data_IF_331855233521
#
_entry.id   IF_331855233521
#
_cell.length_a   1.000
_cell.length_b   1.000
_cell.length_c   1.000
_cell.angle_alpha   90.00
_cell.angle_beta   90.00
_cell.angle_gamma   90.00
#
_symmetry.space_group_name_H-M   'P 1'
#
loop_
_entity.id
_entity.type
_entity.pdbx_description
1 polymer ?
#
# COMPACT_ATOMS: atom_id res chain seq x y z
N UNK A 1 32.39 -6.23 39.45
CA UNK A 1 31.75 -5.20 39.30
C UNK A 1 31.64 -4.47 37.81
N UNK A 2 32.46 -4.41 36.73
CA UNK A 2 32.38 -3.87 35.97
C UNK A 2 31.46 -4.27 34.50
N UNK A 3 31.73 -6.13 34.37
CA UNK A 3 31.04 -6.67 33.37
C UNK A 3 29.47 -6.52 33.35
N UNK A 4 29.08 -6.05 34.91
CA UNK A 4 27.17 -6.03 34.66
C UNK A 4 27.32 -4.02 34.26
N UNK A 5 27.99 -3.80 34.04
CA UNK A 5 27.88 -1.79 33.51
C UNK A 5 27.88 -2.10 32.22
N UNK A 6 28.99 -3.09 31.65
CA UNK A 6 29.24 -3.31 29.72
C UNK A 6 27.91 -3.86 29.37
N UNK A 7 27.48 -4.97 29.90
CA UNK A 7 26.58 -5.61 29.08
C UNK A 7 24.85 -4.35 29.50
N UNK A 8 25.05 -3.90 30.85
CA UNK A 8 24.04 -2.84 30.81
C UNK A 8 24.14 -1.50 29.69
N UNK A 9 25.15 -1.28 29.05
CA UNK A 9 25.31 -0.17 28.22
C UNK A 9 25.20 -0.76 26.82
N UNK A 10 25.64 -1.98 26.20
CA UNK A 10 25.25 -2.76 24.98
C UNK A 10 23.99 -3.35 24.83
N UNK A 11 23.07 -3.82 25.95
CA UNK A 11 21.40 -3.78 26.01
C UNK A 11 21.15 -2.12 25.64
N UNK A 12 21.05 -0.90 26.44
CA UNK A 12 20.93 0.14 25.78
C UNK A 12 21.23 0.61 24.64
N UNK A 13 21.91 0.02 24.07
CA UNK A 13 22.99 0.74 22.64
C UNK A 13 21.66 -0.13 21.45
N UNK A 14 21.49 -2.06 21.35
CA UNK A 14 20.96 -2.46 21.36
C UNK A 14 19.30 -1.84 21.17
N UNK A 15 18.54 -1.56 22.72
CA UNK A 15 17.45 -0.87 22.10
C UNK A 15 17.32 0.53 21.50
N UNK A 16 18.75 0.95 21.19
CA UNK A 16 18.25 2.65 20.32
C UNK A 16 18.51 2.07 19.09
N UNK A 17 18.02 1.33 18.35
CA UNK A 17 18.71 0.65 16.83
C UNK A 17 16.63 -0.53 16.43
N UNK A 18 16.97 -0.53 15.14
CA UNK A 18 15.56 -1.13 15.05
C UNK A 18 16.80 -2.13 14.11
N UNK A 19 17.15 -3.27 14.31
CA UNK A 19 17.63 -4.33 13.63
C UNK A 19 16.98 -5.05 12.69
N UNK A 20 17.20 -5.13 11.43
CA UNK A 20 16.55 -5.85 10.18
C UNK A 20 17.63 -6.70 9.44
N UNK A 21 17.18 -8.25 10.09
CA UNK A 21 18.27 -9.62 9.03
C UNK A 21 18.14 -9.11 7.54
N UNK A 22 19.16 -9.39 6.73
CA UNK A 22 19.30 -9.46 5.51
C UNK A 22 19.17 -10.76 5.27
N UNK A 23 18.92 -11.11 3.92
CA UNK A 23 18.77 -11.92 3.30
C UNK A 23 17.26 -12.69 2.59
N UNK A 24 17.09 -14.23 2.17
CA UNK A 24 15.88 -14.02 1.73
C UNK A 24 14.54 -14.68 2.53
N UNK A 25 14.01 -14.18 3.02
CA UNK A 25 12.56 -13.88 3.80
C UNK A 25 11.77 -13.78 4.20
N UNK A 26 11.10 -13.70 4.96
CA UNK A 26 9.69 -12.93 4.92
C UNK A 26 9.90 -11.87 5.94
N UNK A 27 10.32 -10.38 5.73
CA UNK A 27 10.10 -9.63 6.62
C UNK A 27 9.22 -8.86 7.29
N UNK A 28 9.01 -9.12 8.82
CA UNK A 28 7.77 -9.02 9.51
C UNK A 28 7.88 -7.13 9.62
N UNK A 29 8.51 -6.79 8.76
CA UNK A 29 8.54 -5.10 9.12
C UNK A 29 7.63 -4.03 7.97
N UNK A 30 8.13 -5.42 6.61
CA UNK A 30 7.42 -4.79 5.63
C UNK A 30 5.68 -5.03 6.10
N UNK A 31 5.43 -6.56 5.90
CA UNK A 31 4.28 -7.37 6.96
C UNK A 31 3.41 -6.24 7.16
N UNK A 32 4.39 -5.90 8.38
CA UNK A 32 3.65 -4.35 9.37
C UNK A 32 3.37 -3.11 8.29
N UNK A 33 4.39 -3.04 7.53
CA UNK A 33 3.94 -1.46 6.97
C UNK A 33 2.60 -1.91 5.90
N UNK A 34 2.65 -3.04 5.45
CA UNK A 34 1.16 -3.25 4.75
C UNK A 34 -0.04 -3.03 5.50
N UNK A 35 0.44 -3.47 6.44
CA UNK A 35 -1.08 -4.03 7.45
C UNK A 35 -1.70 -2.62 7.99
N UNK A 36 -0.52 -1.81 8.33
CA UNK A 36 -0.48 -0.54 9.07
C UNK A 36 -0.93 0.74 7.88
N UNK A 37 -0.34 0.43 6.72
CA UNK A 37 -0.97 1.43 5.36
C UNK A 37 -2.32 0.66 5.01
N UNK A 38 -3.18 -0.13 4.74
CA UNK A 38 -4.29 -0.63 4.76
C UNK A 38 -5.44 -0.10 5.45
N UNK A 39 -5.17 -0.42 6.87
CA UNK A 39 -5.81 0.44 7.67
C UNK A 39 -5.83 1.69 7.98
N UNK A 40 -4.87 2.62 7.49
CA UNK A 40 -4.63 4.07 7.72
C UNK A 40 -5.70 4.33 6.42
N UNK A 41 -5.13 3.71 5.39
CA UNK A 41 -6.11 4.25 4.19
C UNK A 41 -7.84 3.84 4.39
N UNK A 42 -7.90 2.67 4.64
CA UNK A 42 -9.80 2.56 5.18
C UNK A 42 -10.25 3.75 6.22
N UNK A 43 -9.01 3.91 7.11
CA UNK A 43 -9.48 5.15 7.94
C UNK A 43 -9.61 6.43 7.51
N UNK A 44 -8.88 6.58 6.60
CA UNK A 44 -8.79 7.79 6.00
C UNK A 44 -10.59 7.86 5.10
N UNK A 45 -10.71 7.09 4.44
CA UNK A 45 -11.57 6.90 3.54
C UNK A 45 -13.19 6.80 4.34
N UNK A 46 -13.06 6.27 5.22
CA UNK A 46 -14.26 6.06 6.66
C UNK A 46 -14.50 7.90 7.55
N UNK A 47 -12.99 8.47 6.97
CA UNK A 47 -13.32 9.77 7.98
C UNK A 47 -13.80 10.52 6.46
N UNK A 48 -13.14 10.72 5.31
CA UNK A 48 -13.38 11.59 4.31
C UNK A 48 -14.79 11.27 3.68
N UNK A 49 -15.29 9.91 3.39
CA UNK A 49 -16.82 9.99 2.68
C UNK A 49 -17.63 10.48 3.78
N UNK A 50 -18.11 10.02 5.06
CA UNK A 50 -18.88 10.42 5.93
C UNK A 50 -18.72 11.27 7.33
N UNK A 51 -17.59 12.22 7.03
CA UNK A 51 -17.80 13.35 7.96
C UNK A 51 -18.41 14.59 8.05
N UNK A 52 -19.51 14.79 8.73
CA UNK A 52 -20.06 16.14 8.59
C UNK A 52 -19.16 17.01 9.04
N UNK A 53 -19.19 18.13 8.32
CA UNK A 53 -18.11 19.81 8.76
C UNK A 53 -18.85 20.13 9.89
N UNK A 54 -17.71 20.24 11.29
CA UNK A 54 -17.57 20.04 12.61
C UNK A 54 -17.93 19.53 13.24
N UNK A 55 -17.86 17.95 13.44
CA UNK A 55 -17.84 17.36 14.13
C UNK A 55 -16.54 16.44 14.56
N UNK A 56 -15.29 16.80 13.48
CA UNK A 56 -14.50 16.19 14.19
C UNK A 56 -13.37 17.19 14.11
N UNK A 57 -12.29 17.43 15.33
CA UNK A 57 -11.42 18.63 15.15
C UNK A 57 -10.34 18.11 13.92
N UNK A 58 -10.46 19.22 13.43
CA UNK A 58 -9.49 19.55 11.94
C UNK A 58 -8.19 19.00 11.59
N UNK A 59 -7.55 18.74 12.68
CA UNK A 59 -6.41 17.75 13.01
C UNK A 59 -6.32 16.83 12.95
N UNK A 60 -7.49 16.38 13.33
CA UNK A 60 -7.89 14.47 13.17
C UNK A 60 -8.20 14.41 11.84
N UNK A 61 -9.11 14.96 10.91
CA UNK A 61 -9.47 15.25 9.56
C UNK A 61 -7.72 15.27 8.55
N UNK A 62 -6.82 16.26 8.89
CA UNK A 62 -5.69 16.36 8.67
C UNK A 62 -4.83 15.42 8.74
N UNK A 63 -4.76 14.79 10.05
CA UNK A 63 -3.89 13.27 10.29
C UNK A 63 -4.68 12.12 9.47
N UNK A 64 -5.93 12.20 9.52
CA UNK A 64 -6.62 10.95 8.27
C UNK A 64 -6.30 11.08 6.78
N UNK A 65 -5.77 12.60 6.18
CA UNK A 65 -5.64 12.74 4.82
C UNK A 65 -4.14 11.70 4.83
N UNK A 66 -3.24 11.77 5.92
CA UNK A 66 -1.69 11.10 5.86
C UNK A 66 -2.22 9.12 5.31
N UNK A 67 -3.21 9.12 5.97
CA UNK A 67 -3.47 7.86 5.52
C UNK A 67 -3.18 7.15 3.89
N UNK A 68 -3.87 8.47 3.27
CA UNK A 68 -3.42 7.96 1.64
C UNK A 68 -1.94 7.71 1.15
N UNK A 69 -1.03 8.29 1.88
CA UNK A 69 0.34 7.73 2.16
C UNK A 69 0.85 5.83 2.09
N UNK A 70 -0.97 5.35 2.47
CA UNK A 70 -0.39 3.85 2.50
C UNK A 70 -0.82 3.66 1.04
N UNK A 71 -1.08 4.26 -0.34
CA UNK A 71 -0.81 3.57 -1.66
C UNK A 71 0.60 3.17 -1.81
N UNK A 72 1.20 4.37 -1.86
CA UNK A 72 2.52 4.43 -1.85
C UNK A 72 3.42 3.50 -1.33
N UNK A 73 3.06 3.20 -0.17
CA UNK A 73 3.80 2.12 0.66
C UNK A 73 3.74 0.80 0.15
N UNK A 74 2.45 0.65 -0.97
CA UNK A 74 2.26 -0.55 -1.25
C UNK A 74 2.95 -0.79 -2.47
N UNK A 75 3.36 0.44 -3.08
CA UNK A 75 3.85 0.34 -4.74
C UNK A 75 5.12 -0.13 -4.30
N UNK A 76 5.94 1.01 -2.74
CA UNK A 76 7.26 0.97 -2.91
C UNK A 76 7.18 -0.89 -2.15
N UNK A 77 6.49 -1.81 -1.18
CA UNK A 77 6.52 -2.64 -0.84
C UNK A 77 6.35 -3.85 -2.03
N UNK A 78 6.02 -3.43 -3.08
CA UNK A 78 5.70 -4.36 -4.18
C UNK A 78 7.07 -4.56 -4.52
N UNK A 79 8.07 -3.59 -5.08
CA UNK A 79 8.97 -3.48 -5.87
C UNK A 79 9.98 -4.13 -5.06
N UNK A 80 10.05 -4.14 -3.80
CA UNK A 80 10.84 -4.71 -2.54
C UNK A 80 10.75 -6.26 -2.79
N UNK A 81 9.42 -6.52 -3.10
CA UNK A 81 9.13 -7.56 -2.60
C UNK A 81 9.26 -8.61 -3.73
N UNK A 82 9.24 -8.13 -5.03
CA UNK A 82 9.87 -8.80 -6.22
C UNK A 82 10.41 -9.02 -6.44
N UNK A 83 11.70 -7.79 -5.69
CA UNK A 83 12.96 -7.80 -6.64
C UNK A 83 14.10 -9.08 -5.55
N UNK A 84 13.02 -8.89 -4.15
CA UNK A 84 14.11 -10.31 -3.58
C UNK A 84 13.25 -11.57 -3.96
N UNK A 85 12.42 -11.41 -4.58
CA UNK A 85 11.80 -13.06 -5.05
C UNK A 85 12.71 -12.99 -6.48
N UNK A 86 12.98 -12.14 -7.31
CA UNK A 86 14.19 -12.53 -8.42
C UNK A 86 15.19 -12.72 -8.02
N UNK A 87 15.99 -11.72 -7.01
CA UNK A 87 17.41 -11.88 -6.84
C UNK A 87 17.48 -13.71 -6.14
N UNK A 88 16.53 -14.17 -5.30
CA UNK A 88 16.88 -15.75 -4.66
C UNK A 88 16.12 -16.70 -6.17
N UNK A 89 15.36 -16.53 -7.02
CA UNK A 89 14.99 -17.44 -8.24
C UNK A 89 14.81 -15.96 -9.80
N UNK A 90 15.46 -16.25 -10.54
CA UNK A 90 15.05 -15.80 -11.37
C UNK A 90 14.23 -15.81 -12.51
N UNK A 91 13.27 -15.62 -12.83
CA UNK A 91 12.46 -16.39 -13.87
C UNK A 91 12.21 -15.27 -15.06
N UNK A 92 11.34 -15.85 -15.90
CA UNK A 92 11.43 -15.45 -17.68
C UNK A 92 10.01 -14.51 -17.26
N UNK A 93 9.80 -14.01 -18.38
CA UNK A 93 8.47 -12.74 -18.57
C UNK A 93 7.60 -13.94 -18.44
N UNK A 94 7.13 -14.91 -19.21
CA UNK A 94 5.87 -15.34 -19.05
C UNK A 94 5.30 -16.11 -17.88
N UNK A 95 6.29 -17.12 -16.96
CA UNK A 95 6.66 -17.34 -15.48
C UNK A 95 6.02 -16.18 -14.67
N UNK A 96 6.91 -15.09 -14.69
CA UNK A 96 6.79 -13.60 -14.23
C UNK A 96 4.81 -13.49 -13.93
N UNK A 97 4.55 -12.98 -15.33
CA UNK A 97 3.39 -12.90 -15.64
C UNK A 97 2.28 -13.95 -15.10
N UNK A 98 2.35 -14.66 -15.83
CA UNK A 98 1.47 -15.93 -15.00
C UNK A 98 1.12 -15.44 -14.09
N UNK A 99 2.42 -15.50 -12.90
CA UNK A 99 2.35 -15.99 -11.10
C UNK A 99 1.58 -14.76 -10.52
N UNK A 100 2.28 -12.93 -11.21
CA UNK A 100 1.73 -12.32 -10.18
C UNK A 100 0.75 -12.07 -11.11
N UNK A 101 -0.02 -11.87 -12.22
CA UNK A 101 -1.10 -11.76 -12.79
C UNK A 101 -2.37 -12.35 -12.12
N UNK A 102 -1.89 -13.96 -11.82
CA UNK A 102 -3.04 -14.98 -11.46
C UNK A 102 -3.21 -14.06 -9.85
N UNK A 103 -2.06 -14.00 -9.24
CA UNK A 103 -2.04 -13.11 -7.80
C UNK A 103 -3.01 -12.13 -7.54
N UNK A 104 -3.17 -11.18 -8.08
CA UNK A 104 -3.76 -10.12 -7.92
C UNK A 104 -5.11 -10.48 -8.39
N UNK A 105 -5.39 -10.60 -9.87
CA UNK A 105 -6.13 -10.23 -10.88
C UNK A 105 -7.33 -11.51 -10.62
N UNK A 106 -7.14 -12.68 -10.00
CA UNK A 106 -8.33 -13.29 -9.75
C UNK A 106 -9.07 -12.83 -8.13
N UNK A 107 -8.72 -12.37 -7.30
CA UNK A 107 -9.11 -11.80 -6.09
C UNK A 107 -10.11 -10.29 -6.65
N UNK A 108 -9.57 -9.52 -7.92
CA UNK A 108 -9.68 -8.58 -8.46
C UNK A 108 -10.87 -9.00 -9.18
N UNK A 109 -10.95 -10.11 -10.07
CA UNK A 109 -12.32 -10.45 -10.64
C UNK A 109 -13.20 -10.73 -10.13
N UNK A 110 -12.99 -11.43 -9.11
CA UNK A 110 -14.02 -11.90 -8.17
C UNK A 110 -14.73 -10.90 -7.28
N UNK A 111 -14.05 -9.59 -7.28
CA UNK A 111 -14.85 -8.42 -6.34
C UNK A 111 -15.62 -7.83 -7.73
N UNK A 112 -15.06 -7.78 -8.79
CA UNK A 112 -15.90 -7.25 -10.41
C UNK A 112 -16.76 -8.07 -10.34
N UNK A 113 -17.07 -9.31 -10.42
CA UNK A 113 -18.29 -10.43 -10.68
C UNK A 113 -18.82 -10.13 -9.70
N UNK A 114 -18.79 -10.13 -8.00
CA UNK A 114 -19.42 -9.55 -7.06
C UNK A 114 -20.17 -8.34 -7.46
N UNK A 115 -19.60 -7.11 -7.74
CA UNK A 115 -20.36 -5.50 -8.26
C UNK A 115 -20.82 -5.73 -9.06
N UNK A 116 -20.82 -6.34 -10.15
CA UNK A 116 -21.72 -6.38 -11.07
C UNK A 116 -23.40 -7.24 -11.00
N UNK A 117 -23.26 -8.22 -10.62
CA UNK A 117 -24.22 -9.11 -10.38
C UNK A 117 -24.93 -8.77 -8.93
N UNK A 118 -24.21 -8.10 -8.27
CA UNK A 118 -24.83 -7.03 -6.68
C UNK A 118 -25.39 -6.22 -7.00
N UNK A 119 -26.08 -5.55 -7.80
CA UNK A 119 -26.05 -3.99 -8.53
C UNK A 119 -26.46 -3.02 -6.84
N UNK A 120 -26.79 -3.58 -5.97
CA UNK A 120 -27.37 -3.51 -4.72
C UNK A 120 -26.30 -2.81 -3.75
N UNK A 121 -25.00 -3.23 -3.97
CA UNK A 121 -23.98 -3.47 -3.84
C UNK A 121 -23.11 -2.31 -3.91
N UNK A 122 -23.51 -1.53 -5.05
CA UNK A 122 -22.70 -0.37 -6.11
C UNK A 122 -23.40 0.81 -5.64
N UNK A 123 -23.37 1.95 -5.20
CA UNK A 123 -23.91 2.86 -5.01
C UNK A 123 -23.54 4.16 -6.50
N UNK A 124 -23.04 2.93 -6.82
CA UNK A 124 -22.66 3.84 -8.42
C UNK A 124 -23.38 2.95 -9.56
N UNK A 125 -24.32 3.83 -10.57
CA UNK A 125 -25.10 3.60 -11.32
C UNK A 125 -24.55 2.60 -12.35
N UNK A 126 -23.32 2.75 -12.55
CA UNK A 126 -22.25 2.46 -13.80
C UNK A 126 -22.10 0.46 -13.43
N UNK A 127 -23.04 0.00 -13.28
CA UNK A 127 -23.10 -1.25 -13.89
C UNK A 127 -23.03 -1.77 -15.00
N UNK A 128 -22.95 -1.15 -16.25
CA UNK A 128 -22.87 -1.58 -17.66
C UNK A 128 -21.94 -2.36 -17.87
N UNK A 129 -22.41 -3.69 -19.36
CA UNK A 129 -21.07 -4.48 -19.49
C UNK A 129 -20.25 -3.76 -20.11
N UNK A 130 -20.33 -2.51 -20.69
CA UNK A 130 -18.79 -1.93 -21.39
C UNK A 130 -18.20 -1.47 -20.30
N UNK A 131 -18.41 -1.21 -18.60
CA UNK A 131 -17.55 -0.79 -17.63
C UNK A 131 -16.89 -2.04 -17.15
N UNK A 132 -17.79 -3.36 -17.47
CA UNK A 132 -16.99 -4.33 -16.73
C UNK A 132 -16.17 -5.21 -17.53
N UNK A 133 -16.42 -5.15 -19.28
CA UNK A 133 -15.37 -5.43 -19.98
C UNK A 133 -14.44 -4.44 -19.75
N UNK A 134 -14.23 -3.22 -19.85
CA UNK A 134 -12.82 -2.40 -19.37
C UNK A 134 -12.21 -2.79 -18.66
N UNK A 135 -12.77 -3.23 -17.26
CA UNK A 135 -12.01 -3.77 -16.15
C UNK A 135 -11.58 -4.92 -16.36
N UNK A 136 -12.14 -6.05 -16.93
CA UNK A 136 -12.03 -7.29 -17.70
C UNK A 136 -10.63 -7.35 -18.38
N UNK A 137 -10.45 -6.47 -19.22
CA UNK A 137 -9.43 -6.72 -20.22
C UNK A 137 -8.70 -5.50 -20.07
N UNK A 138 -8.78 -4.56 -18.81
CA UNK A 138 -7.27 -3.61 -18.09
C UNK A 138 -7.40 -2.57 -18.94
N UNK A 139 -8.60 -2.47 -19.89
CA UNK A 139 -8.13 -0.91 -21.01
C UNK A 139 -8.46 0.37 -20.15
N UNK A 140 -9.35 0.16 -19.26
CA UNK A 140 -9.73 0.96 -18.26
C UNK A 140 -8.45 2.51 -17.96
N UNK A 141 -7.51 1.66 -18.04
CA UNK A 141 -6.27 2.52 -17.42
C UNK A 141 -5.83 3.62 -18.71
N UNK A 142 -6.49 3.52 -19.54
CA UNK A 142 -5.93 4.20 -21.08
C UNK A 142 -7.43 5.62 -20.83
N UNK A 143 -8.43 5.16 -20.04
CA UNK A 143 -9.65 6.05 -20.63
C UNK A 143 -10.16 6.51 -19.07
N UNK A 144 -10.17 8.14 -19.02
CA UNK A 144 -10.51 8.98 -18.07
C UNK A 144 -12.05 8.34 -17.21
N UNK A 145 -12.67 8.46 -18.65
CA UNK A 145 -14.19 7.83 -18.63
C UNK A 145 -14.41 6.37 -17.58
N UNK A 146 -13.59 5.04 -17.32
CA UNK A 146 -13.64 4.03 -17.22
C UNK A 146 -12.96 4.12 -15.23
N UNK A 147 -11.60 5.00 -15.85
CA UNK A 147 -10.55 4.74 -14.21
C UNK A 147 -11.58 4.46 -12.99
N UNK A 148 -12.48 5.18 -12.66
CA UNK A 148 -12.77 5.24 -11.39
C UNK A 148 -13.78 4.52 -10.78
N UNK A 149 -14.56 3.78 -12.15
CA UNK A 149 -15.91 3.20 -12.24
C UNK A 149 -15.58 1.99 -11.51
N UNK A 150 -16.54 1.22 -10.94
CA UNK A 150 -16.86 0.50 -9.83
C UNK A 150 -15.73 0.66 -8.50
N UNK A 151 -15.32 1.72 -8.15
CA UNK A 151 -14.83 2.41 -7.06
C UNK A 151 -13.42 3.36 -7.34
N UNK A 152 -13.44 4.13 -6.58
CA UNK A 152 -12.47 4.93 -7.28
C UNK A 152 -10.93 4.63 -6.30
N UNK A 153 -10.73 3.62 -5.43
CA UNK A 153 -9.46 2.93 -5.25
C UNK A 153 -8.86 2.20 -5.86
N UNK A 154 -9.82 1.38 -6.86
CA UNK A 154 -9.58 0.94 -8.21
C UNK A 154 -8.48 1.48 -9.28
N UNK A 155 -7.85 3.03 -9.14
CA UNK A 155 -6.99 3.04 -9.81
C UNK A 155 -5.28 2.35 -9.37
N UNK A 156 -5.54 1.75 -8.29
CA UNK A 156 -4.06 1.04 -8.12
C UNK A 156 -3.83 0.10 -8.94
N UNK A 157 -4.78 -0.56 -9.33
CA UNK A 157 -4.89 -1.57 -10.14
C UNK A 157 -4.23 -1.29 -11.56
N UNK A 158 -4.32 -0.69 -11.88
CA UNK A 158 -3.69 0.29 -12.75
C UNK A 158 -2.28 0.50 -13.01
N UNK A 159 -2.16 1.10 -11.90
CA UNK A 159 -0.82 1.56 -11.32
C UNK A 159 0.03 0.64 -11.53
N UNK A 160 -0.31 -0.94 -10.74
CA UNK A 160 0.44 -2.12 -9.91
C UNK A 160 0.96 -2.80 -11.22
N UNK A 161 -0.10 -3.32 -12.36
CA UNK A 161 0.28 -3.84 -13.52
C UNK A 161 1.02 -3.30 -14.31
N UNK A 162 1.24 -1.87 -14.36
CA UNK A 162 2.03 -1.23 -15.48
C UNK A 162 3.30 -1.18 -14.82
N UNK A 163 3.55 -1.10 -13.03
CA UNK A 163 5.14 -1.14 -12.96
C UNK A 163 5.09 -2.62 -13.17
N UNK A 164 4.52 -3.48 -13.03
CA UNK A 164 4.79 -5.33 -13.43
C UNK A 164 5.40 -5.81 -14.54
N UNK A 165 4.79 -4.62 -15.62
CA UNK A 165 4.96 -4.68 -16.74
C UNK A 165 6.46 -4.27 -17.24
N UNK A 166 7.10 -3.25 -16.12
CA UNK A 166 8.21 -2.58 -16.01
C UNK A 166 9.25 -3.23 -15.38
N UNK A 167 9.11 -4.24 -14.44
CA UNK A 167 9.75 -4.85 -13.83
C UNK A 167 10.98 -5.82 -13.94
N UNK A 168 10.56 -6.62 -15.21
CA UNK A 168 11.47 -7.40 -15.57
C UNK A 168 12.73 -6.09 -16.57
N UNK A 169 12.41 -5.43 -17.70
CA UNK A 169 13.20 -4.43 -18.01
C UNK A 169 13.94 -3.76 -17.11
N UNK A 170 13.06 -3.28 -15.76
CA UNK A 170 14.35 -3.14 -14.66
C UNK A 170 15.36 -3.69 -14.39
N UNK A 171 14.71 -5.61 -13.93
CA UNK A 171 15.81 -5.91 -13.70
C UNK A 171 17.12 -6.42 -14.76
N UNK A 172 17.16 -6.06 -15.83
CA UNK A 172 18.05 -6.17 -16.89
C UNK A 172 18.41 -5.25 -17.00
N UNK A 173 17.83 -3.52 -16.89
CA UNK A 173 18.76 -2.73 -16.46
C UNK A 173 19.56 -2.57 -15.25
N UNK A 174 19.05 -3.06 -14.58
CA UNK A 174 20.05 -3.77 -13.29
C UNK A 174 21.32 -4.41 -13.55
N UNK A 175 21.16 -5.29 -14.57
CA UNK A 175 22.13 -6.20 -14.58
C UNK A 175 23.44 -6.19 -15.38
N UNK A 176 22.79 -5.51 -16.53
CA UNK A 176 23.45 -4.20 -17.31
C UNK A 176 23.77 -3.03 -16.64
N UNK A 177 24.02 -2.63 -15.77
CA UNK A 177 24.38 -1.41 -14.91
C UNK A 177 24.27 -1.67 -13.93
N UNK A 178 24.22 -0.41 -12.91
CA UNK A 178 24.02 -0.84 -11.08
C UNK A 178 22.55 -0.17 -10.71
N UNK A 179 22.71 -0.61 -9.32
CA UNK A 179 20.85 -0.43 -8.81
C UNK A 179 21.22 1.20 -8.90
N UNK A 180 22.18 2.14 -8.65
CA UNK A 180 21.93 3.19 -8.44
C UNK A 180 21.89 4.06 -9.93
N UNK A 181 21.73 3.69 -10.92
CA UNK A 181 21.48 3.33 -12.37
C UNK A 181 19.88 3.53 -12.41
N UNK A 182 19.61 2.27 -11.85
CA UNK A 182 18.26 2.13 -11.90
C UNK A 182 17.01 2.82 -11.08
N UNK A 183 18.17 3.31 -9.99
CA UNK A 183 16.88 4.19 -9.09
C UNK A 183 17.10 5.43 -9.39
N UNK A 184 18.33 6.23 -10.03
CA UNK A 184 18.37 7.30 -10.61
C UNK A 184 17.55 7.78 -12.03
N UNK A 185 17.26 6.37 -12.53
CA UNK A 185 16.38 6.72 -14.06
C UNK A 185 15.11 6.38 -13.31
N UNK A 186 14.79 5.96 -12.62
CA UNK A 186 13.10 6.07 -12.07
C UNK A 186 13.24 7.19 -11.36
N UNK A 187 13.43 7.82 -10.33
CA UNK A 187 13.86 8.86 -10.09
C UNK A 187 13.26 10.06 -11.38
N UNK A 188 14.69 10.25 -12.37
CA UNK A 188 14.41 11.43 -12.99
C UNK A 188 13.01 10.65 -13.98
N UNK A 189 12.81 9.81 -14.40
CA UNK A 189 11.24 9.65 -14.89
C UNK A 189 10.13 10.37 -14.31
N UNK A 190 10.15 10.19 -12.82
CA UNK A 190 9.08 10.16 -12.06
C UNK A 190 9.10 11.53 -12.19
N UNK A 191 9.71 12.41 -11.91
CA UNK A 191 9.83 14.11 -11.77
C UNK A 191 9.52 14.46 -12.84
N UNK A 192 10.24 13.85 -14.01
CA UNK A 192 9.79 14.18 -15.55
C UNK A 192 8.68 14.16 -15.62
N UNK A 193 8.30 13.37 -15.20
CA UNK A 193 6.28 12.71 -15.33
C UNK A 193 5.48 14.24 -14.55
N UNK A 194 5.94 14.76 -13.50
CA UNK A 194 5.75 15.30 -12.23
C UNK A 194 5.46 16.60 -13.13
N UNK A 195 6.51 16.85 -13.67
CA UNK A 195 6.71 18.47 -14.18
C UNK A 195 5.68 18.59 -15.69
N UNK A 196 5.57 17.37 -16.20
CA UNK A 196 5.51 17.74 -17.26
C UNK A 196 4.06 17.76 -17.38
N UNK A 197 3.34 16.81 -16.46
CA UNK A 197 1.86 16.78 -15.76
C UNK A 197 1.42 18.30 -15.45
N UNK A 198 2.46 18.83 -14.33
CA UNK A 198 1.72 20.30 -13.84
C UNK A 198 1.20 20.88 -15.01
N UNK A 199 2.52 21.46 -15.78
CA UNK A 199 2.88 22.18 -16.83
C UNK A 199 2.36 22.21 -18.00
N UNK A 200 1.24 21.03 -18.10
CA UNK A 200 0.34 20.92 -19.14
C UNK A 200 -1.21 20.59 -18.50
N UNK A 201 -1.08 20.57 -17.49
CA UNK A 201 -2.63 20.76 -16.49
C UNK A 201 -3.25 19.57 -17.08
N UNK A 202 -2.78 18.41 -17.00
CA UNK A 202 -3.43 17.32 -17.12
C UNK A 202 -2.63 16.35 -15.78
N UNK A 203 -2.78 17.05 -14.71
CA UNK A 203 -2.84 16.17 -13.31
C UNK A 203 -4.11 16.37 -12.84
N UNK A 204 -5.20 17.15 -13.44
CA UNK A 204 -6.56 17.07 -12.91
C UNK A 204 -7.04 15.23 -13.70
N UNK A 205 -6.84 14.61 -14.30
CA UNK A 205 -7.56 13.70 -15.03
C UNK A 205 -6.34 12.76 -14.28
N UNK A 206 -7.32 11.26 -13.99
CA UNK A 206 -6.93 10.35 -13.16
C UNK A 206 -6.55 9.61 -13.59
N UNK A 207 -6.41 9.26 -14.96
CA UNK A 207 -5.37 8.49 -15.65
C UNK A 207 -3.54 8.61 -15.91
N UNK A 208 -4.01 10.10 -15.49
CA UNK A 208 -2.22 10.77 -15.97
C UNK A 208 -1.70 10.07 -14.45
N UNK A 209 -2.78 11.15 -13.16
CA UNK A 209 -2.14 10.72 -11.84
C UNK A 209 -1.99 9.42 -11.21
N UNK A 210 -2.83 8.15 -12.54
CA UNK A 210 -2.69 6.56 -11.46
C UNK A 210 -1.59 5.89 -12.97
N UNK A 211 -1.06 6.89 -13.56
CA UNK A 211 0.52 6.41 -14.18
C UNK A 211 1.30 5.84 -13.61
N UNK A 212 2.15 4.39 -13.95
CA UNK A 212 3.17 4.06 -13.93
C UNK A 212 4.20 5.11 -13.31
N UNK A 213 4.56 6.16 -14.18
CA UNK A 213 5.58 7.05 -14.33
C UNK A 213 5.48 8.25 -13.13
N UNK A 214 4.55 8.37 -12.65
CA UNK A 214 4.13 8.92 -11.29
C UNK A 214 4.01 8.19 -10.07
N UNK A 215 4.61 6.77 -9.91
CA UNK A 215 5.16 5.92 -8.67
C UNK A 215 6.69 4.97 -9.33
N UNK A 216 7.32 5.59 -10.29
CA UNK A 216 8.56 4.47 -10.33
C UNK A 216 9.25 4.70 -9.74
N UNK A 217 9.42 6.16 -9.23
CA UNK A 217 10.54 6.28 -7.89
C UNK A 217 10.36 5.01 -6.38
N UNK A 218 9.08 4.84 -6.29
CA UNK A 218 8.88 4.52 -5.01
C UNK A 218 9.18 2.82 -5.56
N UNK A 219 8.65 2.63 -6.39
CA UNK A 219 8.84 0.67 -6.59
C UNK A 219 10.26 0.49 -6.49
N UNK A 220 11.00 1.51 -7.66
CA UNK A 220 12.40 1.32 -7.99
C UNK A 220 13.13 1.91 -6.04
N UNK A 221 12.77 2.47 -6.03
CA UNK A 221 13.39 2.47 -4.16
C UNK A 221 13.15 1.36 -3.30
N UNK A 222 11.70 0.55 -3.29
CA UNK A 222 11.65 -0.99 -3.02
C UNK A 222 12.81 -1.85 -3.63
N UNK A 223 12.66 -1.94 -5.06
CA UNK A 223 13.99 -2.89 -5.35
C UNK A 223 15.62 -2.51 -4.86
N UNK A 224 15.44 -0.64 -4.44
CA UNK A 224 17.21 -0.78 -4.09
C UNK A 224 17.24 -1.31 -3.20
N UNK A 225 15.98 -1.29 -1.85
CA UNK A 225 16.35 -1.69 -0.22
C UNK A 225 16.49 -3.33 -0.54
N UNK A 226 15.62 -3.98 -1.38
CA UNK A 226 15.64 -5.15 -1.83
C UNK A 226 17.11 -6.33 -1.79
N UNK A 227 17.97 -5.12 -2.68
CA UNK A 227 19.47 -5.16 -3.68
C UNK A 227 19.96 -4.83 -2.29
N UNK A 228 19.72 -3.94 -1.12
CA UNK A 228 20.70 -3.61 -0.08
C UNK A 228 20.76 -4.84 1.09
N UNK A 229 19.42 -5.37 1.30
CA UNK A 229 19.21 -6.19 2.22
C UNK A 229 19.38 -7.26 1.13
N UNK A 230 19.79 -8.11 0.60
CA UNK A 230 20.15 -9.44 0.01
C UNK A 230 21.93 -9.18 0.32
N UNK A 231 22.78 -8.05 -0.19
CA UNK A 231 23.75 -7.81 0.37
C UNK A 231 24.41 -7.88 1.62
N UNK A 232 23.70 -7.27 2.43
CA UNK A 232 24.12 -7.24 4.07
C UNK A 232 23.61 -8.07 4.82
N UNK A 233 24.05 -9.03 5.65
CA UNK A 233 23.83 -9.54 6.37
C UNK A 233 22.40 -8.89 7.82
N UNK A 234 22.77 -7.86 8.07
CA UNK A 234 21.92 -6.99 8.84
C UNK A 234 22.14 -5.50 8.25
N UNK A 235 20.85 -4.48 8.30
CA UNK A 235 20.81 -3.43 8.49
C UNK A 235 20.27 -3.12 9.81
N UNK A 236 21.19 -1.63 10.19
CA UNK A 236 20.59 -1.12 11.63
C UNK A 236 19.96 0.17 11.58
N UNK A 237 18.88 0.76 11.86
CA UNK A 237 18.33 1.93 12.20
C UNK A 237 17.84 2.67 13.31
N UNK A 238 18.93 3.58 13.90
CA UNK A 238 19.06 4.37 14.71
C UNK A 238 17.70 4.83 15.06
N UNK A 239 16.88 4.41 16.02
CA UNK A 239 15.69 5.33 16.88
C UNK A 239 15.65 6.65 16.38
N UNK A 240 17.16 7.44 16.75
CA UNK A 240 16.72 9.11 16.77
C UNK A 240 16.75 9.33 14.75
N UNK A 241 17.20 8.56 14.12
CA UNK A 241 17.04 8.85 12.32
C UNK A 241 15.76 8.92 12.45
N UNK A 242 14.95 7.20 12.65
CA UNK A 242 13.76 7.59 12.46
C UNK A 242 12.74 8.49 12.92
N UNK A 243 13.00 8.88 14.15
CA UNK A 243 12.24 9.92 14.70
C UNK A 243 12.45 11.49 13.77
N UNK A 244 13.67 11.74 13.39
CA UNK A 244 13.55 13.04 12.86
C UNK A 244 13.67 12.97 11.77
N UNK A 245 13.49 11.25 11.19
CA UNK A 245 13.02 11.53 9.32
C UNK A 245 11.28 11.41 9.51
N UNK A 246 10.40 10.82 10.39
CA UNK A 246 9.30 10.87 10.90
C UNK A 246 9.14 12.21 10.85
N UNK A 247 9.52 12.93 11.75
CA UNK A 247 8.96 14.67 12.00
C UNK A 247 9.13 15.34 10.47
N UNK A 248 10.84 15.27 10.25
CA UNK A 248 10.51 16.41 9.37
C UNK A 248 10.23 15.75 8.21
N UNK A 249 9.94 14.71 7.64
CA UNK A 249 9.32 14.28 6.23
C UNK A 249 7.93 14.34 6.63
N UNK A 250 6.84 14.09 7.29
CA UNK A 250 5.68 14.62 7.54
C UNK A 250 5.23 15.87 7.89
N UNK A 251 6.28 16.62 8.53
CA UNK A 251 5.76 18.54 8.96
C UNK A 251 6.37 18.76 7.47
N UNK A 252 7.29 18.24 7.00
CA UNK A 252 7.63 18.84 5.20
C UNK A 252 6.29 18.54 4.58
N UNK A 253 6.17 17.58 3.86
CA UNK A 253 5.12 17.02 3.24
C UNK A 253 3.58 18.21 3.88
N UNK A 254 3.12 18.56 4.68
CA UNK A 254 2.21 19.16 5.50
C UNK A 254 2.20 20.87 4.68
N UNK A 255 3.61 21.16 5.24
CA UNK A 255 4.04 22.59 4.16
C UNK A 255 3.48 22.51 3.09
N UNK A 256 4.14 21.40 2.12
CA UNK A 256 4.16 21.43 1.01
C UNK A 256 2.31 21.43 0.40
N UNK A 257 2.02 20.58 0.92
CA UNK A 257 0.31 20.41 0.97
C UNK A 257 -0.11 22.21 0.88
N UNK A 258 0.19 22.54 2.04
CA UNK A 258 -0.40 24.33 2.18
C UNK A 258 0.06 24.56 1.18
N UNK A 259 1.43 25.08 0.75
CA UNK A 259 2.11 25.70 -0.47
C UNK A 259 1.48 25.90 -1.65
N UNK A 260 0.66 24.30 -1.87
CA UNK A 260 -0.02 24.16 -3.28
C UNK A 260 0.93 24.23 -4.15
N UNK A 261 0.36 24.28 -5.59
CA UNK A 261 1.12 24.15 -6.89
C UNK A 261 2.07 22.97 -7.11
N UNK A 262 3.23 23.47 -7.49
CA UNK A 262 4.20 22.22 -7.74
C UNK A 262 4.65 21.89 -6.42
N UNK A 263 4.78 22.54 -5.34
CA UNK A 263 5.24 22.17 -3.98
C UNK A 263 4.36 21.28 -3.40
N UNK A 264 2.87 20.85 -3.56
CA UNK A 264 1.89 19.44 -3.32
C UNK A 264 2.00 18.54 -4.56
N UNK A 265 2.59 18.72 -5.83
CA UNK A 265 2.91 17.77 -6.87
C UNK A 265 4.61 16.80 -6.20
N UNK A 266 4.98 17.38 -5.47
CA UNK A 266 6.60 16.80 -5.13
C UNK A 266 6.29 16.00 -3.50
N UNK A 267 4.93 16.39 -2.94
CA UNK A 267 4.91 16.28 -1.60
C UNK A 267 4.87 14.31 -0.94
N UNK A 268 4.95 13.90 -1.95
CA UNK A 268 4.78 12.27 -2.01
C UNK A 268 5.90 11.90 -1.25
N UNK A 269 7.11 12.29 -1.68
CA UNK A 269 8.96 12.18 -1.11
C UNK A 269 8.63 12.10 0.20
N UNK A 270 8.83 13.52 0.66
CA UNK A 270 9.10 13.29 2.07
C UNK A 270 7.30 12.91 3.13
N UNK A 271 6.22 12.58 2.46
CA UNK A 271 5.19 12.00 3.02
C UNK A 271 5.37 10.35 3.32
N UNK A 272 6.24 9.65 2.13
CA UNK A 272 6.54 8.42 1.89
C UNK A 272 7.46 7.89 2.96
N UNK A 273 8.76 8.89 3.22
CA UNK A 273 9.66 8.97 3.92
C UNK A 273 9.06 9.41 5.45
N UNK A 274 8.56 9.88 6.09
CA UNK A 274 7.98 10.21 7.20
C UNK A 274 7.26 9.13 7.43
N UNK A 275 6.02 8.64 6.75
CA UNK A 275 5.27 7.82 6.93
C UNK A 275 5.67 6.27 7.20
N UNK A 276 6.94 6.03 6.85
CA UNK A 276 7.23 5.02 7.27
C UNK A 276 8.30 4.53 8.10
N UNK A 277 8.75 5.67 8.43
CA UNK A 277 9.85 5.98 9.58
C UNK A 277 8.92 5.97 10.62
N UNK A 278 7.84 6.50 11.00
CA UNK A 278 7.08 6.55 12.09
C UNK A 278 6.57 5.31 11.95
N UNK A 279 6.12 4.56 10.85
CA UNK A 279 5.18 3.05 10.99
C UNK A 279 6.33 2.14 12.30
N UNK A 280 7.51 2.19 11.37
CA UNK A 280 8.87 1.49 11.71
C UNK A 280 8.86 1.75 13.25
N UNK A 281 9.07 3.08 13.57
CA UNK A 281 9.02 3.34 14.80
C UNK A 281 7.91 2.59 15.73
N UNK A 282 6.47 2.56 15.46
CA UNK A 282 5.68 1.84 15.91
C UNK A 282 6.03 0.33 15.75
N UNK A 283 6.42 -0.13 15.00
CA UNK A 283 7.35 -1.22 14.85
C UNK A 283 8.02 -2.02 15.85
N UNK A 284 8.67 -0.74 15.79
CA UNK A 284 9.87 -1.03 17.22
C UNK A 284 9.21 -1.03 18.87
N UNK A 285 8.29 -0.11 19.32
CA UNK A 285 7.67 0.05 20.52
C UNK A 285 6.77 -1.30 20.53
N UNK A 286 6.29 -1.18 19.41
CA UNK A 286 4.70 -1.97 19.73
C UNK A 286 4.71 -3.26 19.82
N UNK A 287 5.55 -4.11 20.31
CA UNK A 287 5.91 -5.50 20.45
C UNK A 287 4.83 -6.34 20.92
N UNK A 288 3.85 -6.04 21.64
CA UNK A 288 2.89 -6.89 22.12
C UNK A 288 1.61 -6.76 21.66
N UNK A 289 1.14 -5.61 21.42
CA UNK A 289 -0.48 -5.38 20.27
C UNK A 289 -0.31 -4.90 19.67
N UNK A 290 0.71 -3.93 18.50
CA UNK A 290 0.47 -3.74 17.40
C UNK A 290 0.91 -4.35 16.59
N UNK A 291 2.05 -4.97 16.65
CA UNK A 291 2.65 -6.23 16.19
C UNK A 291 1.33 -7.44 15.34
N UNK A 292 1.20 -7.82 16.51
CA UNK A 292 0.60 -9.25 16.01
C UNK A 292 -0.56 -8.64 15.20
N UNK A 293 -1.29 -7.49 15.80
CA UNK A 293 -2.44 -7.24 14.65
C UNK A 293 -2.28 -6.76 13.47
N UNK A 294 -1.28 -5.45 13.20
CA UNK A 294 -0.93 -5.82 11.87
C UNK A 294 -0.33 -6.73 11.03
N UNK A 295 0.21 -7.72 11.78
CA UNK A 295 0.99 -8.48 10.94
C UNK A 295 -0.33 -9.63 10.97
N UNK A 296 -1.27 -9.86 11.36
CA UNK A 296 -2.52 -10.59 10.70
C UNK A 296 -3.06 -9.52 10.15
N UNK A 297 -3.48 -8.09 9.94
CA UNK A 297 -4.33 -7.06 8.92
C UNK A 297 -3.60 -7.28 7.69
N UNK A 298 -2.40 -7.56 7.85
CA UNK A 298 -1.54 -7.55 6.00
C UNK A 298 -1.50 -9.17 5.34
N UNK A 299 -2.30 -10.11 6.42
CA UNK A 299 -2.98 -11.87 6.00
C UNK A 299 -4.30 -10.99 4.98
N UNK A 300 -4.94 -10.37 4.99
CA UNK A 300 -6.08 -10.15 3.83
C UNK A 300 -6.35 -8.52 3.58
N UNK A 301 -4.63 -7.81 3.85
CA UNK A 301 -4.76 -6.72 3.38
C UNK A 301 -4.84 -5.64 1.33
N UNK A 302 -5.16 -7.05 0.65
CA UNK A 302 -5.88 -7.16 -0.37
C UNK A 302 -6.77 -6.92 -0.64
N UNK A 303 -7.19 -7.90 -0.16
CA UNK A 303 -8.80 -8.24 -0.02
C UNK A 303 -10.02 -6.71 0.59
N UNK A 304 -8.93 -6.47 1.55
CA UNK A 304 -8.79 -5.07 2.09
C UNK A 304 -9.40 -4.20 0.80
N UNK A 305 -8.34 -3.85 0.79
CA UNK A 305 -8.08 -2.85 -0.36
C UNK A 305 -9.19 -2.96 -1.64
N UNK A 306 -9.96 -4.20 -2.09
CA UNK A 306 -10.47 -4.03 -2.76
C UNK A 306 -12.11 -3.95 -2.49
N UNK A 307 -12.25 -3.78 -1.72
CA UNK A 307 -13.59 -3.99 -0.56
C UNK A 307 -14.08 -2.87 0.17
N UNK A 308 -12.96 -1.68 0.23
CA UNK A 308 -12.90 -1.07 1.62
C UNK A 308 -14.08 0.19 1.18
N UNK A 309 -13.93 0.47 0.18
CA UNK A 309 -14.64 1.71 -0.56
C UNK A 309 -16.34 1.43 -0.29
N UNK A 310 -16.86 0.17 -0.84
CA UNK A 310 -17.94 -0.31 -0.78
C UNK A 310 -18.50 -1.09 0.49
N UNK A 311 -17.72 -1.54 1.45
CA UNK A 311 -17.64 -2.08 2.53
C UNK A 311 -18.23 -0.96 3.95
N UNK A 312 -17.47 0.66 3.72
CA UNK A 312 -18.13 1.53 4.19
C UNK A 312 -19.19 1.92 3.85
N UNK A 313 -19.51 2.42 2.91
CA UNK A 313 -20.85 2.93 2.39
C UNK A 313 -21.43 2.22 2.58
N UNK A 314 -21.84 0.95 2.82
CA UNK A 314 -22.50 -0.16 3.41
C UNK A 314 -22.48 -0.28 5.01
N UNK A 315 -21.38 -0.58 5.54
CA UNK A 315 -21.30 0.07 6.73
C UNK A 315 -22.30 1.28 7.67
N UNK A 316 -22.43 2.25 6.86
CA UNK A 316 -22.82 3.36 6.86
C UNK A 316 -24.33 3.23 6.92
N UNK A 317 -24.53 3.05 5.34
CA UNK A 317 -26.06 2.65 4.77
C UNK A 317 -26.86 1.41 6.19
N UNK A 318 -26.46 0.66 6.72
CA UNK A 318 -26.97 -0.25 7.42
C UNK A 318 -26.81 0.30 9.18
N UNK A 319 -26.13 1.27 9.48
CA UNK A 319 -26.31 1.80 10.86
C UNK A 319 -26.82 2.87 10.87
N UNK A 320 -27.32 3.71 9.58
CA UNK A 320 -27.55 4.98 10.04
C UNK A 320 -29.50 4.37 9.74
N UNK A 321 -29.53 2.64 8.83
CA UNK A 321 -30.92 2.31 9.20
C UNK A 321 -31.74 1.81 10.14
N UNK A 322 -30.65 1.28 11.09
CA UNK A 322 -30.75 0.39 12.24
C UNK A 322 -30.81 1.51 13.28
N UNK A 323 -30.09 2.52 13.85
CA UNK A 323 -30.02 3.36 14.56
C UNK A 323 -30.56 4.66 14.44
N UNK A 324 -30.67 5.30 16.02
CA UNK A 324 -31.92 6.55 16.03
C UNK A 324 -30.47 7.37 15.40
N UNK A 325 -31.24 8.64 14.99
CA UNK A 325 -30.58 9.62 14.22
C UNK A 325 -29.73 10.19 14.95
N UNK A 326 -29.88 10.07 16.72
CA UNK A 326 -29.01 10.28 17.70
C UNK A 326 -27.54 10.05 17.89
N UNK A 327 -27.35 8.72 17.08
CA UNK A 327 -26.45 7.79 17.82
C UNK A 327 -25.21 8.45 17.28
N UNK A 328 -24.08 8.59 18.28
CA UNK A 328 -22.87 8.96 18.09
C UNK A 328 -22.17 9.00 16.86
N UNK A 329 -21.72 9.84 16.00
CA UNK A 329 -20.57 9.55 15.07
C UNK A 329 -19.61 8.44 15.11
N UNK A 330 -18.83 8.71 15.94
CA UNK A 330 -17.55 7.68 16.66
C UNK A 330 -18.02 6.36 16.13
N UNK A 331 -19.60 6.17 16.91
CA UNK A 331 -20.11 4.31 16.95
C UNK A 331 -20.58 4.43 15.29
N UNK A 332 -20.76 4.60 14.49
CA UNK A 332 -21.01 4.94 13.12
C UNK A 332 -19.69 4.22 12.39
N UNK A 333 -19.24 5.51 12.55
CA UNK A 333 -17.16 5.36 11.73
C UNK A 333 -16.83 4.01 12.45
N UNK A 334 -17.29 3.45 14.10
CA UNK A 334 -16.49 2.35 13.96
C UNK A 334 -16.93 0.63 13.67
N UNK A 335 -18.58 1.27 13.42
CA UNK A 335 -18.88 0.10 13.06
C UNK A 335 -19.00 0.42 11.42
N UNK A 336 -18.52 0.97 10.22
CA UNK A 336 -18.20 1.31 9.40
C UNK A 336 -17.02 1.05 8.92
N UNK A 337 -15.74 0.79 9.69
CA UNK A 337 -14.73 0.26 9.58
C UNK A 337 -15.08 -0.79 9.99
N UNK A 338 -15.34 -1.32 11.13
CA UNK A 338 -15.41 -3.05 11.01
C UNK A 338 -16.14 -3.70 10.17
N UNK A 339 -17.32 -3.39 10.01
CA UNK A 339 -18.30 -3.95 8.47
C UNK A 339 -17.39 -3.98 7.36
N UNK A 340 -16.42 -3.14 6.80
CA UNK A 340 -15.37 -2.91 5.52
C UNK A 340 -14.56 -4.43 6.29
N UNK A 341 -13.94 -4.53 7.37
CA UNK A 341 -13.11 -5.39 7.93
C UNK A 341 -14.07 -6.38 7.70
N UNK A 342 -14.65 -6.87 8.07
CA UNK A 342 -15.81 -8.31 7.96
C UNK A 342 -16.17 -8.54 6.14
N UNK A 343 -16.04 -7.40 5.50
CA UNK A 343 -16.72 -7.64 4.01
C UNK A 343 -15.14 -8.14 3.35
N UNK A 344 -13.71 -7.78 4.17
CA UNK A 344 -12.54 -7.76 3.58
C UNK A 344 -12.62 -9.60 3.63
N UNK A 345 -12.59 -10.11 4.96
CA UNK A 345 -12.61 -11.53 5.37
C UNK A 345 -13.31 -12.47 4.43
N UNK A 346 -14.91 -12.15 4.44
CA UNK A 346 -15.69 -12.79 3.48
C UNK A 346 -14.90 -13.04 2.15
N UNK A 347 -14.60 -11.75 1.01
CA UNK A 347 -13.69 -12.21 0.14
C UNK A 347 -12.55 -12.74 0.23
N UNK A 348 -11.31 -12.58 1.53
CA UNK A 348 -10.22 -13.71 1.40
C UNK A 348 -10.95 -15.06 1.61
N UNK A 349 -12.17 -15.63 1.82
CA UNK A 349 -12.49 -16.59 2.34
C UNK A 349 -12.88 -17.33 0.95
N UNK A 350 -13.76 -16.47 0.27
CA UNK A 350 -14.11 -16.78 -1.32
C UNK A 350 -12.84 -16.94 -1.86
N UNK A 351 -12.28 -15.90 -1.83
CA UNK A 351 -10.69 -16.20 -3.16
C UNK A 351 -9.85 -17.41 -2.43
N UNK A 352 -9.89 -17.83 -1.52
CA UNK A 352 -9.14 -19.00 -0.85
C UNK A 352 -10.06 -20.08 -1.72
N UNK A 353 -11.56 -20.41 -1.72
CA UNK A 353 -12.25 -21.55 -1.59
C UNK A 353 -11.84 -21.55 -3.77
N UNK A 354 -12.10 -20.49 -4.26
CA UNK A 354 -11.70 -20.45 -5.99
C UNK A 354 -10.69 -20.99 -6.16
N UNK A 355 -9.05 -20.66 -5.73
CA UNK A 355 -8.12 -20.59 -5.49
C UNK A 355 -7.97 -22.32 -5.79
N UNK A 356 -8.27 -22.51 -4.36
CA UNK A 356 -8.16 -24.38 -3.94
C UNK A 356 -9.08 -24.96 -5.17
N UNK A 357 -10.42 -24.71 -5.61
CA UNK A 357 -10.91 -25.22 -6.88
C UNK A 357 -10.28 -25.51 -8.20
N UNK A 358 -9.50 -24.41 -8.27
CA UNK A 358 -8.29 -23.89 -9.52
C UNK A 358 -7.19 -24.52 -9.82
N UNK A 359 -7.21 -25.20 -8.48
CA UNK A 359 -5.54 -25.85 -8.03
C UNK A 359 -4.60 -24.86 -8.33
N UNK A 360 -4.67 -23.48 -7.76
CA UNK A 360 -3.29 -22.50 -7.97
C UNK A 360 -2.69 -22.30 -7.00
N UNK A 361 -3.10 -23.19 -5.90
CA UNK A 361 -2.07 -22.73 -4.89
C UNK A 361 -1.00 -23.65 -4.54
N UNK A 362 -0.57 -24.51 -5.33
CA UNK A 362 0.25 -25.47 -5.85
C UNK A 362 1.31 -24.75 -6.47
N UNK A 363 1.14 -23.82 -6.34
CA UNK A 363 2.96 -22.91 -6.25
C UNK A 363 3.86 -21.04 -5.91
N UNK A 364 3.28 -21.51 -4.30
CA UNK A 364 3.29 -20.68 -3.45
C UNK A 364 4.71 -21.07 -3.11
N UNK A 365 5.83 -20.30 -3.61
CA UNK A 365 7.35 -20.65 -2.44
C UNK A 365 7.00 -19.56 -1.76
N UNK A 366 6.58 -20.20 -0.51
CA UNK A 366 6.30 -19.29 1.15
C UNK A 366 7.79 -19.45 1.17
N UNK A 367 8.09 -18.00 1.48
CA UNK A 367 9.28 -16.89 2.46
C UNK A 367 9.38 -17.95 3.42
N UNK A 368 10.63 -18.12 3.71
CA UNK A 368 10.80 -18.93 5.24
C UNK A 368 10.39 -17.87 6.17
N UNK A 369 9.88 -17.82 7.18
CA UNK A 369 9.59 -17.65 8.57
C UNK A 369 10.96 -17.43 9.00
N UNK A 370 11.66 -16.15 9.82
CA UNK A 370 12.62 -16.30 10.31
C UNK A 370 11.92 -16.83 11.58
N UNK A 371 12.43 -18.32 12.33
CA UNK A 371 11.75 -18.79 13.86
C UNK A 371 12.62 -17.18 14.77
N UNK A 372 11.56 -16.26 15.25
CA UNK A 372 12.25 -16.15 16.41
C UNK A 372 12.98 -16.86 17.41
N UNK A 373 14.34 -16.43 17.76
CA UNK A 373 14.89 -17.01 18.17
C UNK A 373 15.21 -15.85 19.70
#
# INVERSE_FOLDING_TARGET
>A
MPKKHIVNEQIRQEMRKLTIQGGYHKYKEVAFLRGFAITTVVLMHVIQVYWHEGQIPNWLRAASAMGGTGGHVFIFCSGLGLYLSYLHRPMGFGEFIRKRFLKIYIPYLIFLLIHFFLPHWSVDDRTQLEYLLSHVFLYKMFFEKYILSYGLQLWFISTIIQLYLLFLPLCKLREKTSMRTVLLTGCAVSVGWWIAMHATGLEVFRIWGSFCFQYLWEFVLGMAVADTLMRRDTMRLPIWSMLLAAVCGLGLAALMVKLGGYWQAFNDVPALVGYMAAVLLLYAGGRHVLRPMFLWVDGFSYEWYLVHVDGVKFGYYYIDHWTPDETPELIRVAFAFLFSMATALLLRLLVRWVNRLLRLDGGENRLPDVRSN
#
